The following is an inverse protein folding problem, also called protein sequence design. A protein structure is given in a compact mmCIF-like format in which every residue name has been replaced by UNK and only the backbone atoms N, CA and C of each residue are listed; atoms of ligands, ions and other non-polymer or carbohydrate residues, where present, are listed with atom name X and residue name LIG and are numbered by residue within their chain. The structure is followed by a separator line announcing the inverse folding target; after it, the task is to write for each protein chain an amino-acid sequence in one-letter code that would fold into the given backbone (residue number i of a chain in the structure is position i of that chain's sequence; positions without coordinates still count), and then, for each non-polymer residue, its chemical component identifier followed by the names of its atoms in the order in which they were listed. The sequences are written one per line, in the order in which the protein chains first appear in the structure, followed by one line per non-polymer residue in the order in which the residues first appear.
data_IF_254935837886
#
_entry.id   IF_254935837886
#
_cell.length_a   1.000
_cell.length_b   1.000
_cell.length_c   1.000
_cell.angle_alpha   90.00
_cell.angle_beta   90.00
_cell.angle_gamma   90.00
#
_symmetry.space_group_name_H-M   'P 1'
#
loop_
_entity.id
_entity.type
_entity.pdbx_description
1 polymer ?
#
# COMPACT_ATOMS: atom_id res chain seq x y z
N UNK A 1 -22.73 0.77 26.71
CA UNK A 1 -23.08 1.04 25.63
C UNK A 1 -23.20 0.16 24.74
N UNK A 2 -24.08 0.53 23.70
CA UNK A 2 -24.90 -0.78 22.49
C UNK A 2 -23.51 -0.96 21.79
N UNK A 3 -23.50 -2.08 21.48
CA UNK A 3 -22.52 -2.74 20.59
C UNK A 3 -22.65 -2.07 18.95
N UNK A 4 -21.14 -1.06 18.38
CA UNK A 4 -21.72 -0.67 17.21
C UNK A 4 -21.22 -2.08 16.75
N UNK A 5 -22.35 -1.81 15.07
CA UNK A 5 -22.23 -2.49 13.76
C UNK A 5 -20.68 -1.80 13.05
N UNK A 6 -20.66 -2.72 12.33
CA UNK A 6 -19.43 -2.24 11.17
C UNK A 6 -19.66 -0.52 10.65
N UNK A 7 -21.17 -1.26 10.15
CA UNK A 7 -21.88 -0.16 9.30
C UNK A 7 -21.71 1.37 9.87
N UNK A 8 -22.60 1.00 11.22
CA UNK A 8 -22.47 2.50 11.78
C UNK A 8 -21.36 2.73 12.18
N UNK A 9 -19.91 1.83 12.41
CA UNK A 9 -18.79 2.90 12.77
C UNK A 9 -18.54 3.28 11.17
N UNK A 10 -18.25 2.56 10.25
CA UNK A 10 -18.22 3.25 9.06
C UNK A 10 -18.83 4.44 8.70
N UNK A 11 -19.61 5.03 8.84
CA UNK A 11 -21.00 5.63 8.70
C UNK A 11 -20.55 6.99 9.37
N UNK A 12 -20.31 6.87 10.97
CA UNK A 12 -19.80 7.63 12.24
C UNK A 12 -18.43 8.23 11.64
N UNK A 13 -17.31 7.27 11.02
CA UNK A 13 -16.01 7.52 10.70
C UNK A 13 -16.19 8.96 9.27
N UNK A 14 -16.70 8.51 8.45
CA UNK A 14 -17.03 9.05 7.30
C UNK A 14 -17.85 10.68 7.19
N UNK A 15 -18.96 10.57 8.31
CA UNK A 15 -19.42 11.93 8.30
C UNK A 15 -18.08 12.50 9.55
N UNK A 16 -17.49 12.18 10.48
CA UNK A 16 -16.49 12.70 10.60
C UNK A 16 -15.18 13.89 9.82
N UNK A 17 -15.09 12.90 9.10
CA UNK A 17 -14.20 13.02 7.96
C UNK A 17 -15.02 14.68 6.89
N UNK A 18 -16.25 13.98 6.76
CA UNK A 18 -17.16 15.04 5.83
C UNK A 18 -16.89 16.64 7.11
N UNK A 19 -17.38 16.64 8.10
CA UNK A 19 -17.84 17.36 8.79
C UNK A 19 -16.45 18.55 9.47
N UNK A 20 -15.31 18.00 9.37
CA UNK A 20 -13.76 18.74 8.96
C UNK A 20 -13.34 18.87 8.14
N UNK A 21 -14.05 18.29 6.56
CA UNK A 21 -13.27 18.54 5.59
C UNK A 21 -11.71 18.05 5.47
N UNK A 22 -11.77 16.91 5.94
CA UNK A 22 -10.43 16.86 6.05
C UNK A 22 -9.16 15.95 4.96
N UNK A 23 -9.76 16.17 4.14
CA UNK A 23 -9.51 15.59 2.53
C UNK A 23 -8.93 16.93 1.93
N UNK A 24 -9.36 18.32 2.30
CA UNK A 24 -8.66 19.32 2.05
C UNK A 24 -7.93 19.98 2.98
N UNK A 25 -7.56 19.56 4.02
CA UNK A 25 -6.78 19.73 5.18
C UNK A 25 -5.02 19.57 4.83
N UNK A 26 -4.29 20.25 4.42
CA UNK A 26 -2.88 20.05 3.99
C UNK A 26 -2.35 21.12 5.16
N UNK A 27 -1.37 20.23 5.52
CA UNK A 27 0.00 20.61 6.25
C UNK A 27 1.26 20.49 6.08
N UNK A 28 1.51 21.86 6.28
CA UNK A 28 2.94 22.06 5.26
C UNK A 28 2.92 22.07 3.63
N UNK A 29 1.61 21.85 3.12
CA UNK A 29 1.55 21.88 1.67
C UNK A 29 1.19 19.99 1.66
N UNK A 30 1.04 18.97 2.79
CA UNK A 30 1.37 17.47 2.49
C UNK A 30 -0.38 17.64 2.68
N UNK A 31 -1.01 16.50 1.84
CA UNK A 31 -2.45 15.96 1.88
C UNK A 31 -2.34 14.78 3.13
N UNK A 32 -1.98 14.86 4.61
CA UNK A 32 -1.85 13.92 5.16
C UNK A 32 -3.10 13.34 5.74
N UNK A 33 -3.73 13.62 5.50
CA UNK A 33 -5.24 12.51 5.38
C UNK A 33 -5.12 11.27 4.64
N UNK A 34 -4.60 11.62 3.29
CA UNK A 34 -4.42 10.59 2.18
C UNK A 34 -3.76 9.55 2.35
N UNK A 35 -2.90 9.60 2.95
CA UNK A 35 -1.87 8.65 4.00
C UNK A 35 -2.65 8.14 5.82
N UNK A 36 -3.03 8.85 6.32
CA UNK A 36 -3.77 8.61 7.45
C UNK A 36 -4.88 7.74 7.78
N UNK A 37 -6.00 8.48 6.38
CA UNK A 37 -7.47 7.87 6.90
C UNK A 37 -7.16 5.85 6.71
N UNK A 38 -7.09 5.34 5.92
CA UNK A 38 -7.33 3.94 6.37
C UNK A 38 -6.63 3.53 7.45
N UNK A 39 -5.29 3.70 7.98
CA UNK A 39 -4.33 3.21 9.18
C UNK A 39 -5.30 3.87 10.67
N UNK A 40 -5.89 5.05 10.44
CA UNK A 40 -6.85 5.45 11.57
C UNK A 40 -8.14 4.66 11.40
N UNK A 41 -8.82 4.44 10.69
CA UNK A 41 -9.94 3.62 10.54
C UNK A 41 -9.56 2.08 11.06
N UNK A 42 -8.24 1.85 10.42
CA UNK A 42 -8.47 0.20 10.88
C UNK A 42 -7.93 0.58 12.49
N UNK A 43 -7.18 1.36 12.95
CA UNK A 43 -6.85 1.23 14.70
C UNK A 43 -8.31 1.35 15.38
N UNK A 44 -8.94 1.97 14.84
CA UNK A 44 -10.32 2.17 15.33
C UNK A 44 -11.28 0.74 14.84
N UNK A 45 -10.88 0.91 13.97
CA UNK A 45 -11.50 -1.49 14.30
C UNK A 45 -11.19 -2.34 15.07
N UNK A 46 -10.01 -2.17 15.19
CA UNK A 46 -9.25 -3.01 16.25
C UNK A 46 -9.49 -2.56 17.75
N UNK A 47 -9.58 -1.62 17.76
CA UNK A 47 -10.16 -0.81 19.45
C UNK A 47 -11.63 -1.52 19.79
N UNK A 48 -12.47 -1.46 18.72
CA UNK A 48 -13.67 -1.86 18.96
C UNK A 48 -13.74 -3.46 18.75
N UNK A 49 -12.83 -4.15 18.78
CA UNK A 49 -12.85 -5.68 18.49
C UNK A 49 -13.48 -6.37 16.96
N UNK A 50 -13.28 -5.60 16.23
CA UNK A 50 -13.79 -5.67 14.88
C UNK A 50 -12.75 -6.37 14.13
N UNK A 51 -11.49 -6.37 14.40
CA UNK A 51 -9.99 -6.86 14.25
C UNK A 51 -9.27 -7.14 14.95
N UNK A 52 -9.24 -8.19 15.33
CA UNK A 52 -7.62 -9.00 16.55
C UNK A 52 -6.85 -9.19 15.29
N UNK A 53 -6.92 -9.49 13.86
CA UNK A 53 -5.72 -9.52 13.39
C UNK A 53 -4.75 -8.90 13.01
N UNK A 54 -5.36 -7.39 13.30
CA UNK A 54 -4.35 -6.19 12.86
C UNK A 54 -3.54 -5.71 13.57
N UNK A 55 -3.70 -6.27 15.00
CA UNK A 55 -2.86 -5.87 16.25
C UNK A 55 -1.38 -6.45 15.96
N UNK A 56 -1.79 -7.66 15.86
CA UNK A 56 -0.18 -7.79 15.67
C UNK A 56 1.05 -7.19 14.16
N UNK A 57 0.32 -6.60 13.33
CA UNK A 57 1.13 -5.61 12.43
C UNK A 57 1.21 -4.20 13.16
N UNK A 58 0.30 -3.87 14.07
CA UNK A 58 0.35 -2.51 14.08
C UNK A 58 1.04 -2.13 15.81
N UNK A 59 1.49 -2.98 16.26
CA UNK A 59 1.73 -2.97 17.38
C UNK A 59 3.39 -3.69 17.67
N UNK A 60 4.30 -2.69 17.51
CA UNK A 60 6.12 -2.50 17.21
C UNK A 60 6.55 -3.91 18.34
N UNK A 61 6.52 -4.82 18.60
CA UNK A 61 6.89 -5.46 19.69
C UNK A 61 8.45 -4.88 19.96
N UNK A 62 8.93 -4.78 20.89
CA UNK A 62 9.94 -3.67 21.96
C UNK A 62 11.12 -4.32 22.19
N UNK A 63 11.62 -3.52 20.79
CA UNK A 63 12.96 -4.63 20.64
C UNK A 63 14.19 -3.60 21.54
N UNK A 64 15.55 -3.94 21.99
CA UNK A 64 16.15 -3.23 22.60
C UNK A 64 16.84 -2.26 21.61
N UNK A 65 16.91 -1.34 22.21
CA UNK A 65 17.26 0.09 21.57
C UNK A 65 18.91 -0.31 20.98
N UNK A 66 19.86 -0.53 21.49
CA UNK A 66 21.01 -0.81 21.43
C UNK A 66 21.55 -1.57 20.30
N UNK A 67 20.70 -2.67 20.01
CA UNK A 67 21.01 -4.13 18.94
C UNK A 67 20.09 -3.35 17.61
N UNK A 68 19.09 -2.49 17.75
CA UNK A 68 18.51 -1.62 16.80
C UNK A 68 19.12 -1.05 16.44
N UNK A 69 20.25 0.27 16.90
CA UNK A 69 21.23 1.05 16.24
C UNK A 69 22.23 0.83 15.60
N UNK A 70 22.84 -0.46 15.85
CA UNK A 70 23.85 -1.41 15.32
C UNK A 70 23.23 -2.07 14.04
N UNK A 71 21.81 -2.22 14.61
CA UNK A 71 21.26 -3.16 13.22
C UNK A 71 20.61 -2.46 11.73
N UNK A 72 20.70 -0.98 12.20
CA UNK A 72 19.81 0.13 11.45
C UNK A 72 21.44 0.65 10.31
N UNK A 73 22.26 0.89 11.30
CA UNK A 73 24.09 1.30 10.43
C UNK A 73 24.40 -0.05 9.67
N UNK A 74 24.09 -1.15 10.09
CA UNK A 74 24.55 -2.07 9.16
C UNK A 74 23.32 -2.32 7.88
N UNK A 75 22.18 -2.24 8.21
CA UNK A 75 20.94 -2.11 6.93
C UNK A 75 21.55 -1.10 5.68
N UNK A 76 21.67 -0.13 6.47
CA UNK A 76 22.31 1.51 5.65
C UNK A 76 23.04 1.32 4.80
N UNK A 77 24.16 0.85 5.26
CA UNK A 77 25.80 0.05 4.55
C UNK A 77 25.24 -0.62 3.59
N UNK A 78 25.07 -1.99 4.08
CA UNK A 78 24.40 -2.80 3.21
C UNK A 78 22.98 -2.46 1.94
N UNK A 79 22.57 -1.21 2.47
CA UNK A 79 21.45 -0.68 1.11
C UNK A 79 22.79 0.14 0.28
N UNK A 80 23.18 1.11 0.98
CA UNK A 80 24.44 1.80 0.25
C UNK A 80 25.12 0.81 -0.85
N UNK A 81 25.88 -0.09 -0.12
CA UNK A 81 26.44 -1.01 -1.61
C UNK A 81 25.30 -1.75 -2.68
N UNK A 82 23.93 -2.10 -1.79
CA UNK A 82 23.12 -2.30 -3.20
C UNK A 82 22.83 -1.11 -3.75
N UNK A 83 22.75 0.29 -3.95
CA UNK A 83 22.86 1.60 -4.50
C UNK A 83 24.02 1.47 -5.50
N UNK A 84 25.29 0.82 -4.83
CA UNK A 84 26.31 1.07 -6.29
C UNK A 84 26.33 -0.02 -6.97
N UNK A 85 25.22 -0.85 -6.78
CA UNK A 85 25.55 -2.56 -7.45
C UNK A 85 24.98 -2.20 -9.09
N UNK A 86 24.92 -2.91 -9.82
CA UNK A 86 24.23 -2.84 -11.13
C UNK A 86 22.59 -3.09 -11.11
N UNK A 87 22.23 -3.10 -9.57
CA UNK A 87 20.73 -3.11 -9.49
C UNK A 87 19.88 -1.21 -8.49
N UNK A 88 21.02 -0.87 -9.08
CA UNK A 88 20.52 0.21 -8.06
C UNK A 88 19.69 1.17 -9.11
N UNK A 89 18.58 2.31 -8.64
CA UNK A 89 17.62 3.05 -9.12
C UNK A 89 18.57 4.19 -10.14
N UNK A 90 20.02 4.22 -10.45
CA UNK A 90 21.08 5.26 -11.44
C UNK A 90 20.88 4.59 -12.39
N UNK A 91 21.15 3.43 -12.70
CA UNK A 91 21.11 3.19 -13.65
C UNK A 91 19.77 2.35 -14.86
N UNK A 92 18.83 2.99 -14.21
CA UNK A 92 17.18 3.42 -14.94
C UNK A 92 17.57 3.78 -15.90
N UNK A 93 17.22 3.48 -17.17
CA UNK A 93 17.62 4.11 -18.42
C UNK A 93 16.36 5.97 -18.14
N UNK A 94 17.07 6.46 -18.98
CA UNK A 94 15.75 8.08 -19.27
C UNK A 94 14.97 7.03 -20.06
N UNK A 95 13.49 8.09 -19.89
CA UNK A 95 12.33 7.71 -20.40
C UNK A 95 11.76 6.39 -20.81
N UNK A 96 11.97 5.94 -19.78
CA UNK A 96 11.60 4.20 -19.45
C UNK A 96 10.13 4.21 -18.61
N UNK A 97 9.16 3.23 -18.66
CA UNK A 97 8.29 2.97 -17.54
C UNK A 97 8.71 2.87 -16.26
N UNK A 98 8.11 2.80 -15.19
CA UNK A 98 8.85 2.78 -14.07
C UNK A 98 7.56 2.18 -13.51
N UNK A 99 7.72 0.51 -12.72
CA UNK A 99 6.27 -0.13 -11.53
C UNK A 99 7.12 0.39 -10.48
N UNK A 100 6.52 0.29 -9.77
CA UNK A 100 6.64 -0.27 -8.80
C UNK A 100 6.34 -1.35 -7.82
N UNK A 101 7.15 -2.34 -7.89
CA UNK A 101 6.44 -4.14 -8.06
C UNK A 101 6.15 -3.90 -6.32
N UNK A 102 5.69 -5.45 -6.44
CA UNK A 102 5.29 -5.41 -4.84
C UNK A 102 6.29 -6.69 -4.92
N UNK A 103 6.81 -6.71 -2.99
CA UNK A 103 7.54 -7.64 -2.91
C UNK A 103 7.34 -8.84 -2.39
N UNK A 104 5.79 -9.14 -2.68
CA UNK A 104 5.21 -10.51 -2.42
C UNK A 104 5.64 -10.97 -3.61
N UNK A 105 6.63 -12.68 -3.81
CA UNK A 105 6.90 -13.14 -5.05
C UNK A 105 5.92 -14.88 -5.03
N UNK A 106 5.85 -14.89 -5.76
CA UNK A 106 5.84 -16.59 -6.21
C UNK A 106 6.72 -17.36 -6.87
N UNK A 107 7.00 -18.61 -6.03
CA UNK A 107 8.26 -19.32 -6.52
C UNK A 107 7.75 -20.31 -7.62
N UNK A 108 8.07 -20.43 -8.68
CA UNK A 108 7.45 -20.87 -10.05
C UNK A 108 8.79 -21.67 -10.94
N UNK A 109 8.99 -22.88 -10.54
CA UNK A 109 10.23 -23.67 -11.54
C UNK A 109 11.79 -22.74 -10.86
N UNK A 110 11.31 -22.60 -9.57
CA UNK A 110 13.35 -22.21 -8.91
C UNK A 110 13.42 -20.80 -9.66
N UNK A 111 12.16 -20.05 -9.92
CA UNK A 111 12.28 -18.61 -10.13
C UNK A 111 10.95 -17.85 -9.53
N UNK A 112 11.17 -16.91 -8.41
CA UNK A 112 10.39 -15.83 -7.93
C UNK A 112 9.80 -15.07 -9.27
N UNK A 113 8.85 -14.94 -9.25
CA UNK A 113 7.51 -14.33 -10.11
C UNK A 113 6.59 -13.20 -9.77
N UNK A 114 6.85 -11.97 -9.59
CA UNK A 114 5.78 -11.13 -8.79
C UNK A 114 4.35 -11.32 -9.96
N UNK A 115 3.10 -11.55 -8.97
CA UNK A 115 2.16 -12.37 -9.95
C UNK A 115 1.32 -10.79 -10.98
N UNK A 116 1.95 -9.76 -10.39
CA UNK A 116 0.90 -8.55 -10.64
C UNK A 116 1.86 -7.80 -11.55
N UNK A 117 2.97 -7.66 -11.85
CA UNK A 117 3.79 -7.59 -12.89
C UNK A 117 4.64 -7.96 -14.01
N UNK A 118 4.91 -9.00 -13.66
CA UNK A 118 5.85 -9.98 -14.46
C UNK A 118 4.46 -10.13 -15.56
N UNK A 119 3.51 -10.31 -15.87
CA UNK A 119 2.86 -10.87 -16.49
C UNK A 119 2.19 -9.63 -17.62
N UNK A 120 2.11 -8.58 -16.59
CA UNK A 120 1.69 -7.13 -17.68
C UNK A 120 2.82 -7.17 -18.21
N UNK A 121 4.44 -6.48 -17.69
CA UNK A 121 5.42 -6.68 -18.48
C UNK A 121 5.76 -7.35 -19.43
N UNK A 122 5.10 -9.36 -19.80
CA UNK A 122 5.06 -9.57 -20.67
C UNK A 122 4.67 -9.07 -21.65
N UNK A 123 3.05 -8.78 -21.41
CA UNK A 123 1.90 -8.64 -22.31
C UNK A 123 2.43 -7.18 -23.45
N UNK A 124 3.23 -6.52 -22.70
CA UNK A 124 3.78 -5.09 -23.48
C UNK A 124 5.33 -4.90 -23.62
N UNK A 125 5.90 -6.05 -23.22
CA UNK A 125 7.41 -5.94 -23.37
C UNK A 125 8.29 -6.03 -24.56
N UNK A 126 7.32 -5.95 -25.87
CA UNK A 126 7.65 -6.27 -27.40
C UNK A 126 7.63 -4.46 -27.63
N UNK A 127 6.85 -3.70 -27.37
CA UNK A 127 6.62 -2.84 -27.33
C UNK A 127 6.74 -1.65 -26.91
N UNK A 128 7.37 -1.60 -25.41
CA UNK A 128 7.20 -0.56 -24.11
C UNK A 128 8.57 -1.33 -23.18
N UNK A 129 9.40 -0.44 -22.76
CA UNK A 129 10.14 -0.69 -21.68
C UNK A 129 9.90 -0.77 -20.56
N UNK A 130 10.07 -1.37 -19.74
CA UNK A 130 10.05 -1.24 -18.31
C UNK A 130 11.12 -1.49 -17.00
N UNK A 131 11.52 -0.79 -16.54
CA UNK A 131 11.96 -0.87 -14.90
C UNK A 131 11.10 -0.75 -13.38
N UNK A 132 11.27 -2.15 -13.13
CA UNK A 132 10.75 -2.68 -11.48
C UNK A 132 11.57 -1.89 -10.95
N UNK A 133 11.02 -1.07 -9.66
CA UNK A 133 11.91 -0.83 -8.49
C UNK A 133 10.95 -1.51 -7.39
N UNK A 134 11.97 -1.89 -6.96
CA UNK A 134 11.34 -3.23 -5.91
C UNK A 134 11.84 -2.36 -4.46
N UNK A 135 11.47 -2.59 -3.33
CA UNK A 135 11.56 -2.63 -1.49
C UNK A 135 11.83 -4.27 -1.47
N UNK A 136 12.41 -4.79 -0.61
CA UNK A 136 12.67 -5.74 0.12
C UNK A 136 11.47 -5.95 0.79
N UNK A 137 11.16 -7.39 1.06
CA UNK A 137 10.03 -8.20 1.59
C UNK A 137 9.82 -7.62 2.84
N UNK A 138 10.96 -7.79 4.00
CA UNK A 138 10.82 -7.66 5.48
C UNK A 138 12.15 -6.57 5.90
N UNK A 139 12.71 -5.79 4.49
CA UNK A 139 13.08 -4.28 5.19
C UNK A 139 14.89 -5.27 4.92
N UNK A 140 15.10 -6.46 4.78
CA UNK A 140 16.07 -6.86 4.79
C UNK A 140 17.11 -7.35 3.42
N UNK A 141 16.51 -8.86 2.95
CA UNK A 141 16.41 -9.04 1.74
C UNK A 141 15.91 -8.91 0.58
N UNK A 142 16.07 -9.39 -0.51
CA UNK A 142 15.15 -9.03 -1.96
C UNK A 142 15.39 -10.84 -2.36
N UNK A 143 14.04 -11.35 -3.03
CA UNK A 143 14.37 -12.90 -3.58
C UNK A 143 14.83 -12.73 -4.80
N UNK A 144 15.45 -14.11 -4.71
CA UNK A 144 16.80 -14.53 -5.92
C UNK A 144 16.43 -15.64 -5.99
N UNK A 145 16.78 -16.43 -7.35
CA UNK A 145 16.45 -15.24 -8.50
C UNK A 145 15.34 -15.25 -8.90
N UNK A 146 14.77 -13.41 -9.33
CA UNK A 146 14.17 -13.30 -9.76
C UNK A 146 13.64 -13.47 -11.91
N UNK A 147 12.12 -13.54 -12.21
CA UNK A 147 12.29 -13.39 -13.34
C UNK A 147 13.02 -11.98 -14.42
N UNK A 148 12.70 -10.83 -13.12
CA UNK A 148 12.29 -9.78 -14.13
C UNK A 148 13.85 -9.63 -14.03
N UNK A 149 14.45 -8.92 -14.87
CA UNK A 149 15.89 -8.70 -15.31
C UNK A 149 16.43 -7.34 -15.15
N UNK A 150 15.55 -6.47 -15.32
CA UNK A 150 15.32 -5.00 -15.07
C UNK A 150 14.59 -4.44 -14.08
N UNK A 151 15.47 -4.97 -12.78
CA UNK A 151 14.62 -4.86 -11.49
C UNK A 151 15.72 -4.38 -10.90
N UNK A 152 15.35 -2.93 -9.95
CA UNK A 152 16.38 -2.18 -9.25
C UNK A 152 15.58 -2.13 -7.83
N UNK A 153 16.39 -1.65 -6.96
CA UNK A 153 16.55 -1.90 -5.81
C UNK A 153 15.87 -0.17 -5.00
N UNK A 154 14.77 0.17 -4.60
CA UNK A 154 14.41 1.31 -4.06
C UNK A 154 14.95 1.91 -2.42
N UNK A 155 15.39 0.62 -1.76
CA UNK A 155 15.93 0.68 -0.23
C UNK A 155 16.34 2.09 0.07
N UNK A 156 17.69 2.19 -0.51
CA UNK A 156 18.74 3.41 -0.31
C UNK A 156 17.86 4.62 -0.50
N UNK A 157 16.80 5.05 -1.41
CA UNK A 157 15.80 6.25 -1.23
C UNK A 157 15.19 6.09 -0.39
N UNK A 158 14.68 5.13 0.47
CA UNK A 158 13.71 4.77 1.41
C UNK A 158 14.47 4.97 2.97
N UNK A 159 15.38 4.84 3.08
CA UNK A 159 16.18 4.88 4.00
C UNK A 159 17.22 6.59 4.20
N UNK A 160 17.56 6.71 2.92
CA UNK A 160 17.60 8.07 3.14
C UNK A 160 16.72 9.00 3.55
N UNK A 161 15.63 9.49 2.81
CA UNK A 161 14.51 9.66 3.31
C UNK A 161 14.02 9.93 4.68
N UNK A 162 13.97 8.34 5.08
CA UNK A 162 13.58 8.26 6.63
C UNK A 162 15.05 9.29 7.33
N UNK A 163 16.17 9.17 6.74
CA UNK A 163 16.93 9.95 7.76
C UNK A 163 16.71 11.43 7.47
N UNK A 164 16.49 12.37 6.44
CA UNK A 164 15.97 13.42 6.17
C UNK A 164 14.58 13.61 7.34
N UNK A 165 13.40 13.02 7.57
CA UNK A 165 12.96 12.78 8.10
C UNK A 165 12.97 13.10 9.41
N UNK A 166 13.70 12.49 10.28
CA UNK A 166 14.23 12.90 11.75
C UNK A 166 14.89 14.21 11.51
N UNK A 167 15.82 15.01 10.79
CA UNK A 167 15.80 16.48 11.10
C UNK A 167 15.00 17.04 10.23
N UNK A 168 13.34 17.07 9.86
CA UNK A 168 12.60 17.87 9.55
C UNK A 168 11.62 18.61 11.11
N UNK A 169 11.87 19.53 11.07
CA UNK A 169 11.18 20.32 12.49
C UNK A 169 9.54 20.72 11.70
N UNK A 170 8.76 20.06 12.19
CA UNK A 170 7.25 20.33 12.37
C UNK A 170 6.26 21.21 13.41
N UNK A 171 6.23 22.47 12.98
CA UNK A 171 5.40 23.06 13.75
C UNK A 171 4.24 23.45 12.87
N UNK A 172 3.33 22.92 14.00
CA UNK A 172 1.51 23.40 13.21
C UNK A 172 1.20 24.94 13.70
N UNK A 173 0.39 25.62 12.64
CA UNK A 173 0.10 26.22 13.10
C UNK A 173 -1.89 26.17 14.13
N UNK A 174 -1.84 27.66 14.56
CA UNK A 174 -3.27 27.22 15.32
C UNK A 174 -4.47 26.74 14.58
N UNK A 175 -4.26 27.05 13.55
CA UNK A 175 -5.42 26.22 12.64
C UNK A 175 -5.11 25.13 12.29
N UNK A 176 -3.70 24.43 12.19
CA UNK A 176 -3.72 22.91 12.21
C UNK A 176 -3.45 22.16 13.60
N UNK A 177 -3.77 22.69 14.61
CA UNK A 177 -4.01 22.58 16.06
C UNK A 177 -5.49 22.45 16.19
N UNK A 178 -6.16 23.18 16.14
CA UNK A 178 -7.38 23.25 15.95
C UNK A 178 -7.75 22.22 15.66
N UNK A 179 -8.02 21.87 14.19
CA UNK A 179 -8.56 20.67 13.28
C UNK A 179 -8.23 19.21 13.65
N UNK A 180 -6.96 19.28 14.81
CA UNK A 180 -6.40 18.06 15.01
C UNK A 180 -6.85 17.66 16.15
N UNK A 181 -7.14 18.86 16.85
CA UNK A 181 -7.52 18.74 18.37
C UNK A 181 -8.81 17.90 18.40
N UNK A 182 -9.88 18.78 17.43
CA UNK A 182 -11.55 18.80 16.83
C UNK A 182 -11.21 17.12 16.55
N UNK A 183 -10.46 16.74 15.66
CA UNK A 183 -10.77 15.54 14.86
C UNK A 183 -10.11 14.07 16.52
N UNK A 184 -9.62 14.05 17.18
CA UNK A 184 -9.41 13.71 18.90
C UNK A 184 -10.43 13.45 19.21
N UNK A 185 -11.22 14.89 19.84
CA UNK A 185 -12.43 15.03 20.31
C UNK A 185 -13.86 14.20 19.45
N UNK A 186 -13.85 13.95 18.67
CA UNK A 186 -14.63 13.41 17.44
C UNK A 186 -14.66 12.08 17.85
N UNK A 187 -13.29 11.80 17.55
CA UNK A 187 -12.72 10.20 17.90
C UNK A 187 -13.47 9.78 19.32
N UNK A 188 -12.87 10.34 20.02
CA UNK A 188 -13.08 10.30 21.74
C UNK A 188 -15.31 10.13 21.86
N UNK A 189 -15.19 11.50 21.36
CA UNK A 189 -16.99 11.03 21.24
C UNK A 189 -17.68 9.92 20.78
N UNK A 190 -17.09 9.71 19.63
CA UNK A 190 -18.00 8.62 18.19
C UNK A 190 -17.51 7.36 19.43
N UNK A 191 -16.46 6.95 19.28
CA UNK A 191 -15.63 5.66 19.58
C UNK A 191 -15.22 5.36 20.79
N UNK A 192 -15.29 6.46 21.72
CA UNK A 192 -14.15 6.00 22.95
C UNK A 192 -12.96 6.11 22.73
N UNK A 193 -12.15 6.76 21.56
CA UNK A 193 -10.96 6.23 21.22
C UNK A 193 -10.11 7.46 21.24
N UNK A 194 -9.06 7.20 22.12
CA UNK A 194 -8.17 8.38 22.71
C UNK A 194 -7.01 8.26 21.88
N UNK A 195 -6.31 8.93 21.23
CA UNK A 195 -5.11 8.80 20.30
C UNK A 195 -4.70 10.18 20.44
N UNK A 196 -3.12 10.41 20.01
CA UNK A 196 -2.73 11.55 19.75
C UNK A 196 -2.29 11.60 18.53
N UNK A 197 -3.50 12.55 17.98
CA UNK A 197 -3.35 12.26 16.15
C UNK A 197 -2.26 13.40 15.65
N UNK A 198 -1.83 14.28 16.96
CA UNK A 198 -0.84 15.41 16.41
C UNK A 198 0.64 14.49 16.19
N UNK A 199 0.74 13.82 17.22
CA UNK A 199 2.37 12.74 17.29
C UNK A 199 2.03 12.01 15.60
N UNK A 200 0.95 11.24 15.54
CA UNK A 200 0.67 10.53 14.02
C UNK A 200 1.35 11.37 12.73
N UNK A 201 0.06 12.82 12.63
CA UNK A 201 0.30 13.75 11.35
C UNK A 201 1.82 13.68 11.37
N UNK A 202 2.10 14.62 12.73
CA UNK A 202 3.75 14.98 12.56
C UNK A 202 4.65 14.07 11.92
N UNK A 203 4.14 12.52 12.39
CA UNK A 203 5.03 11.46 11.72
C UNK A 203 5.13 11.17 10.34
N UNK A 204 3.65 11.64 9.96
CA UNK A 204 3.22 11.18 8.61
C UNK A 204 4.04 12.24 7.59
N UNK A 205 3.96 13.51 7.59
CA UNK A 205 4.34 14.43 7.40
C UNK A 205 6.14 14.68 7.48
N UNK A 206 6.54 14.59 8.26
CA UNK A 206 8.51 14.02 8.47
C UNK A 206 8.53 12.96 7.49
N UNK A 207 7.91 11.71 7.19
CA UNK A 207 7.95 10.50 6.13
C UNK A 207 7.72 11.01 5.00
N UNK A 208 6.23 11.98 4.80
CA UNK A 208 6.52 12.74 3.24
C UNK A 208 7.25 13.52 2.62
N UNK A 209 8.01 14.12 3.82
CA UNK A 209 9.20 15.46 3.62
C UNK A 209 10.27 15.22 3.14
N UNK A 210 10.55 13.64 3.69
CA UNK A 210 11.77 12.92 3.36
C UNK A 210 11.65 12.54 2.25
N UNK A 211 10.58 11.81 1.33
CA UNK A 211 10.87 10.94 0.48
C UNK A 211 10.14 11.80 -0.59
N UNK A 212 9.15 12.45 -0.97
CA UNK A 212 9.15 13.60 -1.64
C UNK A 212 9.51 14.10 -2.83
N UNK A 213 10.61 14.85 -1.74
CA UNK A 213 11.59 15.55 -3.09
C UNK A 213 13.03 15.13 -3.44
N UNK A 214 13.16 13.75 -2.75
CA UNK A 214 13.94 12.76 -3.70
C UNK A 214 13.28 12.08 -4.80
N UNK A 215 12.18 11.24 -4.87
CA UNK A 215 11.46 10.60 -6.27
C UNK A 215 11.26 12.25 -6.96
N UNK A 216 10.93 13.66 -6.33
CA UNK A 216 10.42 14.61 -7.54
C UNK A 216 12.18 14.56 -8.52
N UNK A 217 13.14 14.58 -7.36
CA UNK A 217 14.48 15.01 -8.39
C UNK A 217 14.70 13.59 -9.33
N UNK A 218 14.50 12.45 -8.87
CA UNK A 218 14.56 11.18 -9.45
C UNK A 218 13.89 11.09 -10.63
N UNK A 219 12.66 11.68 -10.92
CA UNK A 219 11.71 11.53 -11.26
C UNK A 219 12.14 12.44 -12.60
N UNK A 220 12.84 13.55 -12.15
CA UNK A 220 13.47 14.59 -13.39
C UNK A 220 14.69 14.41 -13.99
N UNK A 221 15.33 13.58 -12.92
CA UNK A 221 17.11 13.44 -13.59
C UNK A 221 16.26 11.96 -14.52
N UNK A 222 15.55 11.36 -14.04
CA UNK A 222 15.08 9.81 -15.16
C UNK A 222 14.02 10.09 -16.28
N UNK A 223 12.60 11.00 -16.23
CA UNK A 223 12.33 11.50 -16.62
C UNK A 223 11.13 10.42 -17.42
N UNK A 224 10.48 9.73 -16.73
CA UNK A 224 9.79 8.66 -16.97
C UNK A 224 8.60 8.67 -17.58
N UNK A 225 8.06 8.05 -18.54
CA UNK A 225 6.88 8.19 -19.49
C UNK A 225 5.70 8.07 -18.32
N UNK A 226 5.69 7.09 -17.58
CA UNK A 226 4.47 6.73 -16.97
C UNK A 226 4.94 6.01 -15.58
N UNK A 227 4.35 6.03 -14.83
CA UNK A 227 4.27 5.31 -12.76
C UNK A 227 3.43 4.21 -13.10
N UNK A 228 3.44 3.21 -12.90
CA UNK A 228 2.68 2.36 -12.64
C UNK A 228 3.09 1.59 -11.18
N UNK A 229 1.98 1.61 -10.29
CA UNK A 229 2.20 1.28 -8.83
C UNK A 229 1.57 -0.13 -8.62
N UNK A 230 1.49 -1.39 -7.87
CA UNK A 230 0.55 -2.72 -7.46
C UNK A 230 0.01 -1.99 -6.49
N UNK A 231 0.70 -1.33 -5.01
CA UNK A 231 -0.13 -0.77 -3.82
C UNK A 231 -0.07 0.69 -3.83
N UNK A 232 -1.51 1.47 -4.17
CA UNK A 232 -0.70 3.13 -4.33
C UNK A 232 -0.90 3.36 -2.76
N UNK A 233 -1.49 2.82 -1.83
CA UNK A 233 -1.84 2.88 -0.21
C UNK A 233 0.33 2.99 0.29
N UNK A 234 0.96 3.49 1.37
CA UNK A 234 1.49 3.93 1.64
C UNK A 234 2.71 4.48 0.84
N UNK A 235 2.03 4.70 -0.29
CA UNK A 235 3.11 5.57 -1.98
C UNK A 235 2.83 6.51 -2.41
N UNK A 236 1.80 7.30 -1.36
CA UNK A 236 1.38 8.56 -1.46
C UNK A 236 2.09 9.96 -1.96
N UNK A 237 2.86 9.92 -1.32
CA UNK A 237 4.25 10.92 -1.64
C UNK A 237 4.39 10.59 -2.88
N UNK A 238 5.52 9.14 -3.70
CA UNK A 238 5.78 8.74 -4.63
C UNK A 238 4.87 9.27 -5.96
N UNK A 239 3.66 8.92 -5.65
CA UNK A 239 3.12 9.24 -6.86
C UNK A 239 2.63 10.66 -6.78
N UNK A 240 2.19 11.48 -5.67
CA UNK A 240 2.74 12.65 -5.48
C UNK A 240 3.37 13.44 -5.88
N UNK A 241 4.83 12.79 -6.49
CA UNK A 241 6.04 13.39 -7.03
C UNK A 241 6.10 13.16 -8.00
N UNK A 242 5.37 12.08 -8.94
CA UNK A 242 5.23 11.99 -10.36
C UNK A 242 4.34 12.65 -11.21
N UNK A 243 3.12 12.43 -10.46
CA UNK A 243 2.14 14.03 -10.86
C UNK A 243 2.18 15.15 -10.61
N UNK A 244 3.23 15.75 -9.95
CA UNK A 244 3.94 17.27 -9.84
C UNK A 244 4.56 17.38 -11.48
N UNK A 245 5.47 16.35 -11.63
CA UNK A 245 5.73 16.31 -12.99
C UNK A 245 5.22 16.44 -13.97
N UNK A 246 3.38 16.15 -13.96
CA UNK A 246 2.69 15.46 -14.77
C UNK A 246 3.46 14.24 -15.77
N UNK A 247 3.47 12.90 -14.69
CA UNK A 247 3.68 11.72 -15.18
C UNK A 247 2.56 11.06 -14.74
N UNK A 248 1.93 10.59 -15.87
CA UNK A 248 0.66 9.81 -16.04
C UNK A 248 0.68 8.51 -15.01
N UNK A 249 0.11 8.33 -13.95
CA UNK A 249 0.24 7.20 -12.78
C UNK A 249 -1.01 6.30 -13.15
N UNK A 250 -0.55 5.08 -12.72
CA UNK A 250 -2.00 3.92 -12.99
C UNK A 250 -1.66 2.90 -11.59
N UNK A 251 -2.61 2.17 -11.32
CA UNK A 251 -2.51 1.43 -10.45
C UNK A 251 -2.85 0.08 -10.63
N UNK A 252 -2.40 -1.30 -10.67
CA UNK A 252 -2.22 -2.68 -10.83
C UNK A 252 -3.28 -3.15 -9.51
N UNK A 253 -4.47 -3.15 -10.25
CA UNK A 253 -5.19 -4.10 -8.77
C UNK A 253 -4.50 -5.27 -8.16
N UNK A 254 -4.46 -5.39 -6.79
CA UNK A 254 -3.58 -6.30 -6.02
C UNK A 254 -4.94 -7.19 -5.27
N UNK A 255 -5.66 -6.86 -5.08
CA UNK A 255 -6.87 -7.01 -3.80
C UNK A 255 -8.18 -6.43 -4.46
N UNK A 256 -8.41 -7.08 -3.18
CA UNK A 256 -10.34 -6.49 -3.39
C UNK A 256 -10.58 -5.08 -2.91
N UNK A 257 -10.78 -4.34 -4.03
CA UNK A 257 -11.41 -2.90 -3.72
C UNK A 257 -12.97 -2.98 -3.33
N UNK A 258 -13.29 -2.87 -1.90
CA UNK A 258 -14.84 -3.25 -1.82
C UNK A 258 -14.61 -2.34 -0.62
N UNK A 259 -16.11 -1.62 -0.30
CA UNK A 259 -16.34 -0.70 0.45
C UNK A 259 -15.91 -0.64 1.72
N UNK A 260 -15.61 -1.97 2.55
CA UNK A 260 -15.12 -1.50 3.86
C UNK A 260 -13.51 -1.64 3.83
N UNK A 261 -13.00 -1.23 2.61
CA UNK A 261 -11.22 -0.98 2.61
C UNK A 261 -11.02 0.63 1.98
N UNK A 262 -11.22 1.54 2.56
CA UNK A 262 -10.90 2.81 3.18
C UNK A 262 -9.79 3.19 2.36
N UNK A 263 -8.84 2.54 2.13
CA UNK A 263 -7.64 2.40 1.05
C UNK A 263 -8.13 2.67 -0.31
N UNK A 264 -9.27 2.23 -0.70
CA UNK A 264 -9.87 2.46 -2.26
C UNK A 264 -11.14 3.29 -2.02
N UNK A 265 -12.33 2.72 -0.87
CA UNK A 265 -13.12 3.48 -0.76
C UNK A 265 -13.28 4.72 -0.57
N UNK A 266 -14.17 5.38 -1.20
CA UNK A 266 -14.39 7.08 -1.28
C UNK A 266 -15.88 7.53 -1.84
N UNK A 267 -17.01 6.27 -1.25
CA UNK A 267 -18.32 6.74 -1.85
C UNK A 267 -18.54 7.78 -0.68
N UNK A 268 -18.45 8.07 0.28
CA UNK A 268 -18.26 9.48 1.48
C UNK A 268 -18.43 11.00 0.10
N UNK A 269 -17.96 10.63 -0.68
CA UNK A 269 -17.78 11.84 -1.63
C UNK A 269 -16.05 12.87 -1.40
N UNK A 270 -15.62 12.34 -0.62
CA UNK A 270 -14.59 12.78 -0.10
C UNK A 270 -13.20 12.68 -1.14
N UNK A 271 -11.96 13.38 -1.24
CA UNK A 271 -10.91 13.06 -2.20
C UNK A 271 -10.09 12.64 -1.98
N UNK A 272 -9.00 11.81 -2.92
CA UNK A 272 -7.68 11.01 -2.15
C UNK A 272 -6.90 12.01 -3.82
N UNK A 273 -6.12 12.96 -3.37
CA UNK A 273 -5.58 13.90 -4.37
C UNK A 273 -3.72 12.94 -4.70
N UNK A 274 -3.49 12.43 -3.91
CA UNK A 274 -2.41 11.40 -3.66
C UNK A 274 -3.01 9.56 -4.83
N UNK A 275 -4.03 9.76 -5.20
CA UNK A 275 -4.49 8.56 -5.99
C UNK A 275 -3.90 8.67 -7.41
N UNK A 276 -3.25 6.98 -8.00
CA UNK A 276 -3.03 7.05 -9.17
C UNK A 276 -4.02 7.90 -10.25
N UNK A 277 -3.69 8.56 -11.37
CA UNK A 277 -4.45 8.99 -12.67
C UNK A 277 -5.39 7.45 -13.35
N UNK A 278 -5.29 6.42 -13.36
CA UNK A 278 -6.11 5.08 -13.60
C UNK A 278 -5.87 3.72 -12.98
N UNK A 279 -6.73 2.92 -12.62
CA UNK A 279 -6.80 2.09 -12.19
C UNK A 279 -7.01 1.00 -13.32
N UNK A 280 -6.34 -0.10 -13.09
CA UNK A 280 -6.39 -1.30 -14.25
C UNK A 280 -6.86 -2.35 -13.52
N UNK A 281 -8.27 -2.47 -13.13
CA UNK A 281 -9.36 -2.98 -12.93
C UNK A 281 -8.59 -5.07 -13.16
N UNK A 282 -9.30 -5.86 -12.85
CA UNK A 282 -9.16 -7.32 -12.42
C UNK A 282 -10.79 -7.21 -13.12
N UNK A 283 -11.81 -6.80 -13.09
CA UNK A 283 -12.74 -6.68 -14.06
C UNK A 283 -14.08 -5.75 -13.31
N UNK A 284 -14.78 -5.83 -13.82
CA UNK A 284 -16.16 -5.04 -13.84
C UNK A 284 -16.36 -5.05 -12.53
N UNK A 285 -16.67 -5.79 -12.05
CA UNK A 285 -17.16 -6.59 -10.79
C UNK A 285 -16.15 -5.55 -9.83
N UNK A 286 -15.16 -5.22 -9.84
CA UNK A 286 -14.24 -4.97 -8.83
C UNK A 286 -14.62 -3.39 -8.54
N UNK A 287 -14.73 -3.04 -9.99
CA UNK A 287 -15.27 -1.29 -9.89
C UNK A 287 -16.22 -0.92 -9.66
N UNK A 288 -17.61 -1.93 -9.62
CA UNK A 288 -18.70 -1.63 -9.13
C UNK A 288 -18.98 -1.66 -7.40
N UNK A 289 -17.95 -2.51 -7.17
CA UNK A 289 -18.17 -3.01 -5.48
C UNK A 289 -17.40 -1.45 -4.61
N UNK A 290 -17.14 -0.36 -5.18
CA UNK A 290 -16.40 0.58 -4.56
C UNK A 290 -16.17 1.84 -5.25
N UNK A 291 -16.66 2.91 -4.55
CA UNK A 291 -16.52 4.24 -5.39
C UNK A 291 -14.89 4.69 -5.30
N UNK A 292 -14.04 4.51 -6.11
CA UNK A 292 -12.64 5.00 -6.51
C UNK A 292 -12.56 6.64 -6.45
N UNK A 293 -11.76 7.57 -5.73
CA UNK A 293 -11.81 8.61 -5.68
C UNK A 293 -11.04 9.21 -7.07
N UNK A 294 -11.27 8.48 -8.10
CA UNK A 294 -11.23 9.04 -9.50
C UNK A 294 -12.44 8.69 -10.86
N UNK A 295 -12.52 9.70 -12.08
CA UNK A 295 -13.38 9.27 -12.76
C UNK A 295 -13.50 7.75 -13.55
N UNK A 296 -14.90 7.36 -13.44
CA UNK A 296 -15.15 5.80 -13.69
C UNK A 296 -14.39 5.87 -15.14
N UNK A 297 -14.16 6.43 -16.17
CA UNK A 297 -13.53 6.53 -17.50
C UNK A 297 -12.17 6.00 -17.43
N UNK A 298 -11.51 6.10 -16.12
CA UNK A 298 -10.17 5.80 -16.10
C UNK A 298 -9.96 4.91 -15.11
N UNK A 299 -11.03 4.06 -14.96
CA UNK A 299 -10.80 2.63 -14.39
C UNK A 299 -11.21 1.64 -15.64
N UNK A 300 -10.45 0.93 -16.22
CA UNK A 300 -10.00 0.18 -17.23
C UNK A 300 -9.86 -1.36 -16.90
N UNK A 301 -10.98 -2.32 -17.06
CA UNK A 301 -10.95 -3.44 -16.94
C UNK A 301 -9.96 -4.34 -17.47
N UNK A 302 -8.51 -4.48 -17.02
CA UNK A 302 -7.44 -4.82 -17.48
C UNK A 302 -7.27 -6.69 -17.58
N UNK A 303 -8.30 -7.20 -16.23
CA UNK A 303 -8.38 -8.66 -16.13
C UNK A 303 -6.66 -8.92 -15.22
N UNK A 304 -6.42 -10.41 -14.30
CA UNK A 304 -6.20 -10.94 -13.51
C UNK A 304 -5.09 -11.74 -15.24
N UNK A 305 -3.90 -10.91 -16.07
CA UNK A 305 -2.83 -11.58 -16.01
C UNK A 305 -2.14 -13.00 -16.06
N UNK A 306 -1.93 -12.77 -14.59
CA UNK A 306 -1.41 -14.23 -14.19
C UNK A 306 -2.53 -15.16 -13.76
N UNK A 307 -3.94 -15.17 -13.54
CA UNK A 307 -4.89 -16.00 -13.49
C UNK A 307 -5.19 -16.45 -15.22
N UNK A 308 -4.94 -15.71 -16.09
CA UNK A 308 -5.20 -16.45 -17.42
C UNK A 308 -4.22 -16.96 -17.92
N UNK A 309 -2.90 -16.84 -17.29
CA UNK A 309 -2.25 -17.82 -18.14
C UNK A 309 -2.08 -19.17 -17.45
N UNK A 310 -2.93 -18.79 -16.03
CA UNK A 310 -2.98 -20.55 -15.15
C UNK A 310 -4.06 -21.16 -15.52
N UNK A 311 -4.90 -20.49 -16.35
CA UNK A 311 -6.59 -20.70 -16.65
C UNK A 311 -6.47 -22.20 -17.99
N UNK A 312 -5.26 -22.16 -19.15
CA UNK A 312 -5.00 -23.03 -19.51
C UNK A 312 -4.18 -24.22 -18.86
N UNK A 313 -3.30 -24.09 -18.44
CA UNK A 313 -2.85 -25.51 -17.07
C UNK A 313 -3.84 -25.64 -16.67
N UNK A 314 -5.08 -25.20 -16.18
CA UNK A 314 -5.67 -26.11 -14.92
C UNK A 314 -7.23 -26.53 -15.95
N UNK A 315 -7.26 -26.07 -16.73
CA UNK A 315 -8.81 -26.52 -17.87
C UNK A 315 -8.16 -28.04 -17.95
N UNK A 316 -7.01 -28.88 -18.11
CA UNK A 316 -6.58 -29.68 -18.40
C UNK A 316 -6.79 -31.25 -17.53
N UNK A 317 -6.40 -30.32 -15.75
CA UNK A 317 -6.93 -30.96 -15.30
C UNK A 317 -8.00 -31.85 -14.50
N UNK A 318 -8.10 -33.08 -14.94
CA UNK A 318 -9.11 -33.93 -14.54
C UNK A 318 -9.86 -33.59 -12.82
N UNK A 319 -11.23 -33.52 -13.14
CA UNK A 319 -12.62 -33.24 -12.22
C UNK A 319 -11.73 -34.61 -11.13
N UNK A 320 -11.58 -34.63 -10.03
CA UNK A 320 -11.46 -35.36 -9.01
C UNK A 320 -13.02 -34.78 -7.81
N UNK A 321 -13.65 -35.96 -7.32
CA UNK A 321 -13.97 -36.09 -5.98
C UNK A 321 -13.35 -35.44 -5.03
N UNK A 322 -13.51 -34.45 -4.73
CA UNK A 322 -12.53 -33.60 -3.62
C UNK A 322 -13.36 -32.67 -2.91
N UNK A 323 -13.36 -32.74 -1.30
CA UNK A 323 -13.75 -31.40 -0.86
C UNK A 323 -12.57 -30.07 -0.80
N UNK A 324 -12.52 -29.07 -1.20
CA UNK A 324 -11.63 -28.38 -0.73
C UNK A 324 -12.00 -27.02 -0.28
N UNK A 325 -11.57 -27.13 0.95
CA UNK A 325 -12.10 -25.90 2.02
C UNK A 325 -10.74 -25.22 1.90
N UNK A 326 -10.87 -23.99 1.36
CA UNK A 326 -10.52 -22.92 1.00
C UNK A 326 -10.60 -21.92 2.28
N UNK A 327 -9.11 -21.52 3.23
CA UNK A 327 -9.26 -21.08 4.36
C UNK A 327 -7.98 -19.86 4.52
N UNK A 328 -8.26 -18.69 4.94
CA UNK A 328 -6.71 -17.84 5.23
C UNK A 328 -6.23 -17.88 6.26
N UNK A 329 -5.40 -17.55 6.34
CA UNK A 329 -4.85 -17.34 8.00
C UNK A 329 -4.99 -16.68 8.78
N UNK A 330 -6.18 -16.88 9.29
CA UNK A 330 -6.84 -16.20 10.79
C UNK A 330 -7.19 -17.56 11.49
N UNK A 331 -7.27 -16.77 12.35
CA UNK A 331 -7.41 -18.12 13.81
C UNK A 331 -8.46 -18.69 14.13
N UNK A 332 -9.56 -17.98 13.92
CA UNK A 332 -10.58 -18.69 13.80
C UNK A 332 -11.29 -19.06 12.50
N UNK A 333 -10.64 -18.68 11.08
CA UNK A 333 -10.53 -19.45 10.10
C UNK A 333 -10.61 -20.69 10.16
N UNK A 334 -9.06 -20.63 10.63
CA UNK A 334 -8.35 -22.04 10.98
C UNK A 334 -9.04 -23.12 11.85
N UNK A 335 -9.40 -22.54 12.87
CA UNK A 335 -10.05 -23.47 13.65
C UNK A 335 -11.28 -23.75 12.94
N UNK A 336 -12.08 -23.51 12.14
CA UNK A 336 -13.66 -24.01 11.61
C UNK A 336 -12.90 -25.35 10.69
N UNK A 337 -11.87 -24.82 10.18
CA UNK A 337 -11.32 -25.45 9.29
C UNK A 337 -11.13 -27.15 9.62
N UNK A 338 -10.05 -26.91 10.73
CA UNK A 338 -9.71 -27.93 11.30
C UNK A 338 -10.97 -28.69 11.95
N UNK A 339 -11.99 -28.10 12.19
CA UNK A 339 -13.15 -28.54 12.72
C UNK A 339 -14.26 -29.36 11.78
N UNK A 340 -14.26 -28.18 10.64
CA UNK A 340 -14.31 -29.03 9.36
C UNK A 340 -13.27 -30.41 9.12
N UNK A 341 -12.58 -30.77 8.92
CA UNK A 341 -11.76 -31.86 8.50
C UNK A 341 -11.98 -32.90 9.30
N UNK A 342 -12.11 -32.45 10.84
CA UNK A 342 -12.38 -33.54 12.21
C UNK A 342 -13.75 -34.24 11.87
N UNK A 343 -14.34 -33.50 11.54
CA UNK A 343 -15.96 -34.01 10.92
C UNK A 343 -16.18 -34.93 10.11
N UNK A 344 -14.92 -34.64 9.20
CA UNK A 344 -14.84 -35.61 7.72
C UNK A 344 -14.24 -36.82 7.26
N UNK A 345 -13.46 -36.49 8.29
CA UNK A 345 -12.41 -37.34 9.09
C UNK A 345 -13.00 -38.87 9.93
N UNK A 346 -14.20 -38.18 10.64
CA UNK A 346 -14.80 -39.34 11.68
C UNK A 346 -16.01 -39.93 10.95
N UNK A 347 -16.04 -39.60 9.63
CA UNK A 347 -16.72 -40.36 8.75
C UNK A 347 -15.82 -41.42 7.56
#
# INVERSE_FOLDING_TARGET
MKKLTFTEVLQRFELIEKNLDLDQSLIKGVPWWDAFRYQLFNEILIKLNFSKHLEDNIIPKRKNYIKKRISLIFIMLRNFLKFLSKRSPIWIKKNSNIILGHPRRVLEKNIYIDPYTDPFIDLFSKRIKFSVLEKALDGKNHLSPVRTNNLYYIDFFNNFANIISKFRIINFSQKDKSILLELETQLYKEFSYSINIKKKVKKIIKDWLGIYPLMVLFFKLKKPKNLFVVVSHSQEAIIAAAKSLGIKTFELQHGSPVRSKLNYDYSSGIKKRSFPDFFLSFGDFWSSNCELPINKKKIISFGNQYLYKKLDFYSDIPKQNRLVVISQAHPILAKNAQDIRKHFLKK
#
